data_IF_177067525460
#
_entry.id   IF_177067525460
#
_cell.length_a   1.000
_cell.length_b   1.000
_cell.length_c   1.000
_cell.angle_alpha   90.00
_cell.angle_beta   90.00
_cell.angle_gamma   90.00
#
_symmetry.space_group_name_H-M   'P 1'
#
loop_
_entity.id
_entity.type
_entity.pdbx_description
1 polymer ?
#
# COMPACT_ATOMS: atom_id res chain seq x y z
N UNK A 1 -9.72 -7.78 -9.72
CA UNK A 1 -9.47 -6.94 -10.78
C UNK A 1 -8.10 -6.45 -10.80
N UNK A 2 -6.94 -6.46 -11.60
CA UNK A 2 -5.80 -5.55 -11.79
C UNK A 2 -5.63 -4.46 -11.56
N UNK A 3 -5.75 -3.92 -10.63
CA UNK A 3 -5.49 -2.28 -10.30
C UNK A 3 -4.32 -2.16 -9.90
N UNK A 4 -3.44 -0.77 -10.33
CA UNK A 4 -2.57 -0.32 -9.60
C UNK A 4 -2.81 1.35 -8.32
N UNK A 5 -1.81 1.15 -8.06
CA UNK A 5 -2.20 2.45 -7.16
C UNK A 5 -0.96 3.36 -7.46
N UNK A 6 -1.73 4.55 -7.32
CA UNK A 6 -0.82 5.86 -8.38
C UNK A 6 -1.21 6.60 -6.84
N UNK A 7 0.40 7.34 -6.72
CA UNK A 7 0.13 8.89 -6.06
C UNK A 7 1.40 9.79 -6.44
N UNK A 8 1.31 11.31 -6.62
CA UNK A 8 2.19 11.79 -6.40
C UNK A 8 2.29 12.33 -4.90
N UNK A 9 3.72 12.78 -4.12
CA UNK A 9 3.89 13.72 -3.00
C UNK A 9 4.02 15.31 -3.38
N UNK A 10 3.23 15.99 -2.53
CA UNK A 10 2.80 17.48 -2.90
C UNK A 10 3.37 17.68 -1.75
N UNK A 11 3.71 16.92 -0.09
CA UNK A 11 3.92 17.52 0.78
C UNK A 11 4.66 16.43 1.50
N UNK A 12 5.85 16.19 1.97
CA UNK A 12 6.29 15.31 2.84
C UNK A 12 6.41 15.74 4.36
N UNK A 13 5.85 15.10 5.46
CA UNK A 13 6.51 15.43 6.93
C UNK A 13 7.61 15.24 7.11
N UNK A 14 8.11 15.68 8.80
CA UNK A 14 9.33 15.90 9.21
C UNK A 14 9.87 14.04 9.61
N UNK A 15 9.24 13.29 9.92
CA UNK A 15 9.53 12.01 10.15
C UNK A 15 8.64 11.29 9.72
N UNK A 16 8.60 9.79 9.15
CA UNK A 16 7.33 8.51 9.05
C UNK A 16 6.80 8.98 7.86
N UNK A 17 5.56 8.67 7.34
CA UNK A 17 5.02 8.85 6.26
C UNK A 17 4.96 8.00 4.97
N UNK A 18 6.28 7.06 5.22
CA UNK A 18 6.96 6.16 4.74
C UNK A 18 5.81 5.16 3.70
N UNK A 19 5.63 5.01 2.70
CA UNK A 19 4.69 3.73 1.84
C UNK A 19 5.85 2.71 1.95
N UNK A 20 4.94 1.64 2.64
CA UNK A 20 5.84 0.32 3.19
C UNK A 20 4.87 -0.56 1.72
N UNK A 21 5.75 -1.52 1.09
CA UNK A 21 4.99 -2.38 0.58
C UNK A 21 5.59 -3.64 0.55
N UNK A 22 5.15 -4.32 1.36
CA UNK A 22 5.46 -6.03 1.52
C UNK A 22 5.26 -6.86 0.10
N UNK A 23 5.83 -7.92 0.31
CA UNK A 23 6.11 -9.20 -0.53
C UNK A 23 4.78 -10.13 -0.62
N UNK A 24 3.62 -9.84 0.55
CA UNK A 24 3.13 -10.79 0.69
C UNK A 24 1.89 -10.17 -0.14
N UNK A 25 1.60 -11.37 -1.28
CA UNK A 25 0.32 -10.99 -1.63
C UNK A 25 -0.71 -11.41 -1.51
N UNK A 26 -1.98 -10.45 -1.62
CA UNK A 26 -3.48 -10.12 -1.45
C UNK A 26 -3.96 -11.36 -1.96
N UNK A 27 -4.81 -12.37 -0.94
CA UNK A 27 -5.52 -13.26 -1.62
C UNK A 27 -6.83 -12.83 -0.98
N UNK A 28 -8.32 -13.18 -1.00
CA UNK A 28 -9.33 -13.20 -1.05
C UNK A 28 -10.07 -13.32 0.62
N UNK A 29 -8.91 -14.41 0.98
CA UNK A 29 -9.85 -15.13 2.16
C UNK A 29 -9.01 -14.50 3.60
N UNK A 30 -8.35 -13.20 3.45
CA UNK A 30 -7.04 -12.62 3.91
C UNK A 30 -7.83 -10.83 4.94
N UNK A 31 -7.77 -10.33 6.10
CA UNK A 31 -8.22 -9.41 6.28
C UNK A 31 -7.34 -9.08 7.63
N UNK A 32 -7.19 -7.80 7.53
CA UNK A 32 -6.74 -7.35 8.87
C UNK A 32 -7.54 -7.39 10.36
N UNK A 33 -6.61 -8.42 11.54
CA UNK A 33 -7.39 -8.53 12.53
C UNK A 33 -8.00 -7.21 13.56
N UNK A 34 -7.44 -5.78 13.24
CA UNK A 34 -7.72 -4.34 13.56
C UNK A 34 -7.88 -3.31 12.50
N UNK A 35 -8.73 -2.82 12.16
CA UNK A 35 -9.25 -1.45 11.57
C UNK A 35 -8.26 -0.48 11.36
N UNK A 36 -7.18 -0.37 12.64
CA UNK A 36 -6.13 0.28 12.64
C UNK A 36 -4.75 -0.14 12.51
N UNK A 37 -3.72 0.56 11.32
CA UNK A 37 -2.58 0.30 11.96
C UNK A 37 -2.16 -1.29 12.26
N UNK A 38 -2.89 -2.21 11.95
CA UNK A 38 -2.83 -4.07 11.95
C UNK A 38 -1.45 -4.43 11.03
N UNK A 39 -0.34 -4.52 11.38
CA UNK A 39 0.52 -5.27 11.06
C UNK A 39 0.56 -7.04 10.91
N UNK A 40 -0.51 -7.16 11.56
CA UNK A 40 -0.90 -8.86 11.15
C UNK A 40 -2.22 -9.16 10.25
N UNK A 41 -1.73 -9.82 9.38
CA UNK A 41 -3.02 -10.20 8.25
C UNK A 41 -3.34 -11.61 8.67
N UNK A 42 -4.86 -11.80 9.01
CA UNK A 42 -5.34 -13.31 9.14
C UNK A 42 -6.02 -13.78 7.85
N UNK A 43 -5.44 -14.62 7.40
CA UNK A 43 -6.20 -15.81 6.53
C UNK A 43 -7.05 -16.70 7.26
N UNK A 44 -8.80 -16.69 7.12
CA UNK A 44 -9.91 -16.80 7.26
C UNK A 44 -9.93 -18.61 6.92
N UNK A 45 -8.88 -19.43 6.10
CA UNK A 45 -8.92 -20.40 5.62
C UNK A 45 -8.00 -20.91 6.42
N UNK A 46 -6.94 -20.35 6.35
CA UNK A 46 -5.63 -21.32 6.84
C UNK A 46 -5.70 -21.45 8.72
N UNK A 47 -6.91 -19.99 9.23
CA UNK A 47 -6.65 -19.92 10.32
C UNK A 47 -5.45 -19.81 11.02
N UNK A 48 -4.48 -18.98 10.39
CA UNK A 48 -3.36 -18.64 10.57
C UNK A 48 -2.81 -16.79 10.50
N UNK A 49 -2.11 -15.90 11.34
CA UNK A 49 -1.90 -15.02 10.96
C UNK A 49 -0.39 -14.81 10.84
N UNK A 50 -0.49 -13.96 9.65
CA UNK A 50 1.50 -13.13 9.06
C UNK A 50 1.44 -12.12 10.06
N UNK A 51 2.53 -11.75 10.57
CA UNK A 51 3.03 -10.69 10.97
C UNK A 51 3.95 -9.77 10.33
N UNK A 52 3.59 -8.81 9.09
CA UNK A 52 4.12 -8.47 8.26
C UNK A 52 5.75 -7.88 8.55
N UNK A 53 6.35 -7.74 9.68
CA UNK A 53 7.45 -7.69 10.23
C UNK A 53 8.24 -8.09 11.23
N UNK A 54 7.44 -9.32 11.46
CA UNK A 54 8.31 -10.80 12.14
C UNK A 54 8.07 -11.55 10.80
N UNK A 55 7.81 -11.72 9.80
CA UNK A 55 7.46 -13.03 9.59
C UNK A 55 9.12 -12.95 8.10
N UNK A 56 10.15 -13.70 8.37
CA UNK A 56 11.03 -14.15 8.09
C UNK A 56 11.21 -13.76 6.31
N UNK A 57 10.26 -14.39 6.07
CA UNK A 57 9.75 -14.54 4.10
C UNK A 57 8.91 -13.37 3.57
N UNK A 58 8.54 -12.83 4.68
CA UNK A 58 8.01 -11.13 4.49
C UNK A 58 8.76 -10.18 4.30
N UNK A 59 9.63 -10.41 2.89
CA UNK A 59 10.17 -8.70 2.18
C UNK A 59 9.80 -7.50 2.20
N UNK A 60 10.30 -6.30 2.56
CA UNK A 60 9.32 -5.05 1.93
C UNK A 60 10.62 -4.10 1.87
N UNK A 61 9.70 -3.31 0.74
CA UNK A 61 10.25 -2.27 -0.09
C UNK A 61 10.29 -0.80 0.63
N UNK A 62 10.56 0.24 1.30
CA UNK A 62 10.13 1.34 2.15
C UNK A 62 10.66 2.59 1.00
N UNK A 63 9.30 2.95 0.85
CA UNK A 63 9.47 4.31 -0.42
C UNK A 63 9.72 5.95 0.38
N UNK A 64 10.81 6.62 0.26
CA UNK A 64 10.83 8.24 0.56
C UNK A 64 10.23 8.95 -0.69
N UNK A 65 9.11 9.52 -1.58
CA UNK A 65 8.70 9.86 -2.36
C UNK A 65 8.89 11.37 -1.98
N UNK A 66 9.79 12.13 -2.90
CA UNK A 66 10.08 14.02 -2.51
C UNK A 66 8.78 14.57 -3.36
N UNK A 67 8.54 15.70 -3.02
CA UNK A 67 7.37 16.51 -3.97
C UNK A 67 7.47 16.40 -5.04
N UNK A 68 6.52 16.26 -6.16
CA UNK A 68 6.73 16.31 -7.55
C UNK A 68 7.29 14.41 -7.78
N UNK A 69 7.41 13.83 -7.46
CA UNK A 69 7.88 11.88 -7.37
C UNK A 69 6.48 11.66 -7.46
N UNK A 70 6.25 11.11 -9.17
CA UNK A 70 4.98 9.88 -8.91
C UNK A 70 5.81 8.25 -8.45
N UNK A 71 4.82 7.78 -7.82
CA UNK A 71 4.82 5.92 -7.60
C UNK A 71 3.53 5.65 -7.73
N UNK A 72 4.25 4.45 -8.94
CA UNK A 72 2.62 3.94 -9.80
C UNK A 72 3.34 2.31 -9.24
N UNK A 73 2.46 1.70 -8.42
CA UNK A 73 2.71 0.12 -7.94
C UNK A 73 1.76 -0.96 -7.84
N UNK A 74 1.89 -2.09 -7.29
CA UNK A 74 0.88 -3.08 -7.73
C UNK A 74 -0.04 -3.55 -6.14
N UNK A 75 -0.61 -1.69 -5.87
CA UNK A 75 -1.29 -1.84 -4.65
C UNK A 75 -2.44 -2.87 -4.28
N UNK A 76 -3.27 -3.21 -5.71
CA UNK A 76 -4.42 -4.25 -5.25
C UNK A 76 -3.66 -5.52 -5.14
N UNK A 77 -2.74 -6.35 -5.23
CA UNK A 77 -2.19 -7.19 -4.92
C UNK A 77 -0.83 -7.43 -4.06
N UNK A 78 -0.17 -6.21 -3.57
CA UNK A 78 0.60 -6.59 -2.38
C UNK A 78 0.03 -5.72 -1.06
N UNK A 79 0.02 -6.46 -0.10
CA UNK A 79 -0.12 -5.40 0.75
C UNK A 79 1.07 -4.50 1.34
N UNK A 80 0.09 -3.33 1.67
CA UNK A 80 0.99 -1.88 1.94
C UNK A 80 0.31 -0.97 2.66
N UNK A 81 1.00 0.01 3.17
CA UNK A 81 0.42 0.46 4.48
C UNK A 81 1.53 2.05 4.05
N UNK A 82 0.54 3.35 4.67
CA UNK A 82 1.76 4.59 4.56
C UNK A 82 2.10 4.63 6.21
N UNK A 83 3.59 4.51 6.55
CA UNK A 83 3.82 4.23 7.95
C UNK A 83 3.53 5.97 8.51
N UNK A 84 2.73 5.73 10.28
CA UNK A 84 2.23 6.81 10.84
C UNK A 84 3.08 8.24 10.41
N UNK A 85 3.35 8.78 10.24
CA UNK A 85 3.31 10.86 10.02
C UNK A 85 3.53 11.05 11.22
N UNK A 86 4.69 11.82 11.73
CA UNK A 86 5.66 12.32 12.89
C UNK A 86 5.72 14.00 12.64
N UNK A 87 5.56 14.54 13.30
CA UNK A 87 5.96 15.58 13.56
C UNK A 87 5.01 16.87 13.08
N UNK A 88 5.24 18.24 13.08
CA UNK A 88 4.07 19.05 12.93
C UNK A 88 3.44 19.22 11.25
N UNK A 89 4.19 18.88 10.57
CA UNK A 89 4.25 19.01 9.10
C UNK A 89 3.35 18.01 8.47
N UNK A 90 2.37 17.80 8.12
CA UNK A 90 1.27 16.81 7.25
C UNK A 90 2.20 16.13 5.90
N UNK A 91 1.78 15.32 5.61
CA UNK A 91 2.20 14.25 5.03
C UNK A 91 0.49 14.46 3.57
N UNK A 92 0.72 15.12 2.35
CA UNK A 92 -0.01 15.68 1.21
C UNK A 92 0.52 14.59 -0.05
N UNK A 93 -0.60 14.03 -0.40
CA UNK A 93 -0.28 13.44 -1.49
C UNK A 93 -1.94 13.55 -2.53
N UNK A 94 -1.23 13.49 -3.83
CA UNK A 94 -2.60 13.53 -4.83
C UNK A 94 -2.48 11.78 -5.43
N UNK A 95 -3.64 11.23 -5.51
CA UNK A 95 -3.64 9.71 -5.85
C UNK A 95 -4.63 9.49 -5.71
N UNK A 96 -4.63 7.98 -6.96
CA UNK A 96 -5.75 7.38 -7.52
C UNK A 96 -5.35 5.68 -7.59
N UNK A 97 -6.44 4.98 -8.12
CA UNK A 97 -6.34 3.77 -8.60
C UNK A 97 -6.21 3.97 -10.36
N UNK A 98 -5.60 3.27 -11.03
CA UNK A 98 -5.76 2.87 -12.34
C UNK A 98 -5.69 1.13 -12.57
N UNK A 99 -6.80 1.02 -13.84
CA UNK A 99 -6.97 -0.47 -13.74
C UNK A 99 -7.21 -0.19 -15.35
N UNK A 100 -6.92 -1.01 -16.72
CA UNK A 100 -7.71 -1.68 -17.89
C UNK A 100 -8.88 -1.78 -17.90
N UNK A 101 -9.47 -1.35 -19.27
CA UNK A 101 -10.91 -1.87 -19.37
C UNK A 101 -10.85 -3.26 -19.62
N UNK A 102 -11.70 -3.89 -20.15
CA UNK A 102 -11.55 -5.56 -20.35
C UNK A 102 -10.83 -5.38 -21.87
N UNK A 103 -11.00 -4.95 -23.00
CA UNK A 103 -10.46 -4.92 -24.24
C UNK A 103 -8.63 -4.24 -23.69
N UNK A 104 -8.10 -4.16 -22.61
CA UNK A 104 -7.09 -3.32 -22.51
C UNK A 104 -6.34 -2.08 -23.49
N UNK A 105 -7.42 -1.13 -24.16
CA UNK A 105 -7.23 -0.49 -24.92
C UNK A 105 -7.43 0.90 -24.28
N UNK A 106 -7.51 1.24 -23.16
CA UNK A 106 -8.09 2.45 -22.10
C UNK A 106 -7.70 1.78 -20.80
N UNK A 107 -7.08 3.05 -20.20
CA UNK A 107 -6.82 2.96 -18.54
C UNK A 107 -8.06 3.64 -18.07
N UNK A 108 -8.69 3.32 -17.52
CA UNK A 108 -9.60 4.21 -16.31
C UNK A 108 -8.57 4.80 -15.33
N UNK A 109 -9.18 5.90 -14.50
CA UNK A 109 -8.47 6.30 -13.37
C UNK A 109 -9.82 6.86 -12.53
N UNK A 110 -9.35 6.19 -10.77
CA UNK A 110 -10.73 6.56 -9.98
C UNK A 110 -10.22 6.17 -8.60
N UNK A 111 -10.86 7.18 -7.89
CA UNK A 111 -11.09 6.93 -6.04
C UNK A 111 -12.29 6.50 -5.72
#
# INVERSE_FOLDING_TARGET
MDQVSFFIALQVPESGGELVVYSLPWQEDQTKLTSSGSLSVFSKTSKTAVHLEQAPEVHKIVLKPMPGDMILFQGGQLWHRVATVEGAKDRITFGDFLGFFKDKNKIAYWS
#
